data_IF_246890434649
#
_entry.id   IF_246890434649
#
_cell.length_a   1.000
_cell.length_b   1.000
_cell.length_c   1.000
_cell.angle_alpha   90.00
_cell.angle_beta   90.00
_cell.angle_gamma   90.00
#
_symmetry.space_group_name_H-M   'P 1'
#
loop_
_entity.id
_entity.type
_entity.pdbx_description
1 polymer ?
#
# COMPACT_ATOMS: atom_id res chain seq x y z
N UNK A 1 -3.02 -5.03 7.37
CA UNK A 1 -4.04 -5.73 6.35
C UNK A 1 -3.33 -7.08 6.53
N UNK A 2 -4.19 -7.57 5.95
CA UNK A 2 -4.70 -9.38 6.06
C UNK A 2 -3.35 -9.80 4.79
N UNK A 3 -2.38 -10.61 5.55
CA UNK A 3 -1.26 -11.27 4.60
C UNK A 3 -2.11 -11.54 3.41
N UNK A 4 -2.71 -12.55 3.15
CA UNK A 4 -3.62 -12.45 1.64
C UNK A 4 -3.76 -11.77 0.52
N UNK A 5 -4.13 -10.81 0.97
CA UNK A 5 -4.58 -9.61 0.20
C UNK A 5 -3.49 -8.69 -0.10
N UNK A 6 -2.67 -9.09 0.67
CA UNK A 6 -0.68 -8.35 0.14
C UNK A 6 0.05 -9.34 -0.81
N UNK A 7 0.11 -10.64 -0.47
CA UNK A 7 0.46 -11.42 -1.17
C UNK A 7 -0.14 -11.45 -2.51
N UNK A 8 -1.19 -11.64 -3.14
CA UNK A 8 -1.68 -11.10 -4.21
C UNK A 8 -1.35 -10.09 -4.87
N UNK A 9 -1.46 -8.75 -4.00
CA UNK A 9 -0.79 -7.35 -4.80
C UNK A 9 1.09 -7.84 -5.06
N UNK A 10 1.29 -8.26 -4.35
CA UNK A 10 2.81 -8.64 -4.69
C UNK A 10 2.94 -9.65 -6.17
N UNK A 11 1.94 -10.68 -6.38
CA UNK A 11 2.29 -11.14 -8.02
C UNK A 11 1.52 -10.58 -8.86
N UNK A 12 0.70 -9.74 -8.52
CA UNK A 12 0.26 -8.43 -10.19
C UNK A 12 1.53 -7.65 -9.75
N UNK A 13 2.22 -7.29 -9.14
CA UNK A 13 3.21 -6.29 -9.36
C UNK A 13 4.28 -7.11 -10.32
N UNK A 14 4.60 -8.19 -9.46
CA UNK A 14 5.39 -9.11 -9.78
C UNK A 14 5.35 -9.42 -11.27
N UNK A 15 4.10 -10.13 -11.72
CA UNK A 15 3.58 -10.23 -13.18
C UNK A 15 4.15 -8.89 -14.06
N UNK A 16 3.70 -7.83 -13.66
CA UNK A 16 4.08 -6.97 -14.35
C UNK A 16 5.61 -6.32 -14.37
N UNK A 17 6.18 -6.14 -13.52
CA UNK A 17 7.79 -5.91 -13.07
C UNK A 17 8.83 -7.00 -13.44
N UNK A 18 8.43 -8.22 -13.79
CA UNK A 18 9.17 -9.17 -14.63
C UNK A 18 9.51 -9.37 -15.89
N UNK A 19 8.32 -8.72 -16.15
CA UNK A 19 8.70 -7.93 -17.59
C UNK A 19 9.81 -7.44 -18.14
N UNK A 20 10.46 -6.92 -16.71
CA UNK A 20 11.93 -5.62 -17.01
C UNK A 20 12.86 -6.31 -16.53
N UNK A 21 12.52 -7.22 -15.72
CA UNK A 21 13.72 -8.27 -15.15
C UNK A 21 14.40 -9.53 -16.36
N UNK A 22 15.87 -8.78 -15.98
CA UNK A 22 16.76 -9.99 -17.06
C UNK A 22 17.89 -10.72 -16.21
N UNK A 23 17.00 -12.01 -16.09
CA UNK A 23 17.88 -13.44 -14.86
C UNK A 23 18.54 -13.99 -15.45
N UNK A 24 20.10 -14.07 -15.71
CA UNK A 24 20.62 -15.31 -16.66
C UNK A 24 20.10 -16.57 -16.07
N UNK A 25 19.79 -17.41 -17.72
CA UNK A 25 19.67 -18.69 -17.49
C UNK A 25 17.83 -19.08 -17.42
N UNK A 26 16.92 -17.50 -17.37
CA UNK A 26 15.41 -17.69 -17.78
C UNK A 26 15.06 -16.93 -18.74
N UNK A 27 14.59 -17.14 -19.84
CA UNK A 27 13.65 -16.50 -20.67
C UNK A 27 12.95 -14.99 -20.06
N UNK A 28 13.51 -13.87 -20.02
CA UNK A 28 13.19 -12.76 -20.36
C UNK A 28 11.24 -12.76 -20.01
N UNK A 29 11.26 -12.66 -18.17
CA UNK A 29 9.83 -12.19 -17.40
C UNK A 29 8.81 -13.70 -17.60
N UNK A 30 10.19 -14.85 -17.41
CA UNK A 30 9.40 -16.59 -17.24
C UNK A 30 10.28 -16.95 -15.75
N UNK A 31 11.13 -16.07 -15.19
CA UNK A 31 12.30 -16.15 -14.13
C UNK A 31 10.84 -16.71 -13.20
N UNK A 32 11.26 -17.97 -11.95
CA UNK A 32 10.32 -18.37 -10.78
C UNK A 32 10.85 -16.78 -9.87
N UNK A 33 9.54 -16.49 -9.03
CA UNK A 33 9.38 -15.58 -7.97
C UNK A 33 10.70 -15.72 -7.28
N UNK A 34 11.21 -16.27 -6.50
CA UNK A 34 12.28 -16.71 -5.47
C UNK A 34 13.44 -16.81 -6.44
N UNK A 35 13.78 -16.63 -7.32
CA UNK A 35 15.18 -16.18 -8.28
C UNK A 35 14.93 -14.47 -8.60
N UNK A 36 14.08 -14.05 -8.81
CA UNK A 36 14.10 -13.03 -9.16
C UNK A 36 14.24 -12.24 -7.68
N UNK A 37 13.66 -12.49 -6.90
CA UNK A 37 13.77 -11.86 -5.52
C UNK A 37 15.59 -12.61 -4.71
N UNK A 38 16.15 -13.06 -5.10
CA UNK A 38 17.53 -13.04 -4.10
C UNK A 38 18.23 -12.07 -5.20
N UNK A 39 17.52 -12.43 -6.54
CA UNK A 39 19.03 -11.01 -7.51
C UNK A 39 18.94 -9.79 -7.39
N UNK A 40 17.65 -9.40 -7.30
CA UNK A 40 17.15 -8.04 -7.35
C UNK A 40 16.60 -7.65 -5.78
N UNK A 41 16.59 -8.00 -4.81
CA UNK A 41 16.10 -8.22 -3.13
C UNK A 41 14.92 -8.26 -3.51
N UNK A 42 14.37 -8.63 -1.75
CA UNK A 42 12.92 -8.42 -1.73
C UNK A 42 12.05 -6.97 -1.58
N UNK A 43 12.71 -6.17 -1.29
CA UNK A 43 12.68 -4.65 -0.88
C UNK A 43 12.35 -4.29 -2.33
N UNK A 44 12.40 -4.63 -3.75
CA UNK A 44 11.85 -4.02 -4.73
C UNK A 44 10.22 -4.05 -4.70
N UNK A 45 9.76 -5.10 -4.54
CA UNK A 45 8.62 -6.59 -5.05
C UNK A 45 7.81 -5.38 -4.12
N UNK A 46 8.22 -5.61 -2.49
CA UNK A 46 7.47 -4.70 -1.75
C UNK A 46 7.14 -3.16 -2.04
N UNK A 47 8.12 -2.54 -2.27
CA UNK A 47 8.00 -0.81 -2.28
C UNK A 47 6.98 -1.04 -4.34
N UNK A 48 6.92 -1.64 -4.86
CA UNK A 48 6.24 -1.67 -5.70
C UNK A 48 4.68 -1.80 -5.66
N UNK A 49 4.58 -2.73 -4.78
CA UNK A 49 3.20 -3.92 -4.30
C UNK A 49 2.45 -2.24 -3.27
N UNK A 50 3.58 -2.36 -2.10
CA UNK A 50 3.26 -0.69 -1.89
C UNK A 50 2.77 0.37 -2.08
N UNK A 51 3.52 0.77 -3.07
CA UNK A 51 2.72 1.80 -4.03
C UNK A 51 1.49 1.44 -5.08
N UNK A 52 1.57 0.46 -5.58
CA UNK A 52 0.27 -0.06 -6.22
C UNK A 52 -1.08 -0.24 -5.18
N UNK A 53 -0.58 -0.48 -4.29
CA UNK A 53 -1.83 -1.07 -3.01
C UNK A 53 -2.19 0.03 -2.34
N UNK A 54 -1.20 0.67 -1.61
CA UNK A 54 -1.67 1.60 -0.62
C UNK A 54 -2.77 2.98 -0.89
N UNK A 55 -2.62 3.84 -2.05
CA UNK A 55 -3.12 4.41 -2.64
C UNK A 55 -4.94 3.61 -2.69
N UNK A 56 -5.07 2.73 -2.98
CA UNK A 56 -6.89 2.12 -3.44
C UNK A 56 -6.96 2.18 -2.38
N UNK A 57 -6.31 1.32 -0.98
CA UNK A 57 -6.39 1.07 0.32
C UNK A 57 -7.00 2.44 0.78
N UNK A 58 -6.13 3.45 0.60
CA UNK A 58 -6.24 4.71 1.06
C UNK A 58 -7.51 5.73 0.92
N UNK A 59 -7.68 5.32 -0.31
CA UNK A 59 -8.78 5.98 -1.00
C UNK A 59 -10.23 5.38 -0.75
N UNK A 60 -10.25 4.14 -0.08
CA UNK A 60 -11.57 3.45 0.34
C UNK A 60 -11.46 3.34 1.83
N UNK A 61 -10.93 3.46 2.47
CA UNK A 61 -10.40 3.51 3.65
C UNK A 61 -11.14 5.63 3.93
N UNK A 62 -10.69 6.25 3.21
CA UNK A 62 -11.51 7.99 2.94
C UNK A 62 -12.85 7.77 2.93
N UNK A 63 -13.28 7.40 1.43
CA UNK A 63 -14.31 6.81 1.70
C UNK A 63 -15.39 6.49 2.20
N UNK A 64 -14.64 5.03 2.84
CA UNK A 64 -15.85 4.26 3.82
C UNK A 64 -16.08 5.12 5.25
N UNK A 65 -14.87 5.99 6.12
CA UNK A 65 -15.07 7.00 6.84
C UNK A 65 -15.65 8.03 6.42
N UNK A 66 -15.69 8.52 5.21
CA UNK A 66 -16.50 10.02 4.60
C UNK A 66 -15.53 11.27 5.13
N UNK A 67 -14.22 10.87 5.26
CA UNK A 67 -12.84 11.67 5.64
C UNK A 67 -12.75 12.92 4.58
N UNK A 68 -12.69 14.19 4.87
CA UNK A 68 -12.30 14.88 3.69
C UNK A 68 -10.92 15.20 4.04
N UNK A 69 -9.91 14.66 3.69
CA UNK A 69 -8.50 14.84 3.44
C UNK A 69 -8.09 15.68 2.59
N UNK A 70 -7.32 16.96 3.30
CA UNK A 70 -7.08 18.04 2.07
C UNK A 70 -5.36 18.12 2.13
N UNK A 71 -4.64 17.52 2.52
CA UNK A 71 -2.96 17.22 2.17
C UNK A 71 -2.68 15.96 2.02
N UNK A 72 -1.33 15.63 1.67
CA UNK A 72 -0.55 14.93 1.42
C UNK A 72 -0.25 13.93 2.30
N UNK A 73 -0.63 12.42 2.22
CA UNK A 73 -0.67 11.62 3.87
C UNK A 73 1.06 11.10 3.97
N UNK A 74 1.55 11.57 5.09
CA UNK A 74 2.54 10.84 5.38
C UNK A 74 2.65 9.74 5.68
N UNK A 75 3.34 8.61 4.98
CA UNK A 75 3.29 7.01 5.04
C UNK A 75 4.49 6.48 5.51
N UNK A 76 4.45 6.30 6.66
CA UNK A 76 5.50 5.15 7.39
C UNK A 76 5.19 3.95 7.85
N UNK A 77 6.42 3.36 6.94
CA UNK A 77 6.39 1.92 6.90
C UNK A 77 6.49 1.19 8.36
N UNK A 78 6.24 0.53 8.80
CA UNK A 78 6.30 0.15 10.21
C UNK A 78 6.48 -1.48 10.51
N UNK A 79 5.83 -2.41 9.26
CA UNK A 79 6.54 -3.74 9.06
C UNK A 79 6.53 -3.58 7.66
N UNK A 80 7.06 -4.44 7.02
CA UNK A 80 7.17 -4.79 5.14
C UNK A 80 7.65 -6.19 5.26
N UNK A 81 7.47 -7.21 6.16
CA UNK A 81 8.10 -8.20 5.86
C UNK A 81 7.26 -9.28 5.27
N UNK A 82 8.17 -10.25 4.56
CA UNK A 82 7.43 -11.56 4.33
C UNK A 82 7.05 -12.23 5.00
N UNK A 83 5.88 -12.70 4.60
CA UNK A 83 4.84 -13.91 5.54
C UNK A 83 4.46 -13.02 7.04
N UNK A 84 4.53 -11.92 6.91
CA UNK A 84 3.72 -10.78 8.28
C UNK A 84 3.02 -9.86 7.52
N UNK A 85 1.64 -9.43 8.32
CA UNK A 85 0.61 -8.20 7.59
C UNK A 85 1.75 -7.12 7.40
N UNK A 86 1.33 -6.39 6.46
CA UNK A 86 1.46 -5.11 6.24
C UNK A 86 1.18 -4.04 7.33
N UNK A 87 1.70 -3.76 8.02
CA UNK A 87 1.24 -2.31 8.94
C UNK A 87 2.23 -0.95 8.23
N UNK A 88 1.38 -0.38 8.19
CA UNK A 88 2.21 1.24 7.77
C UNK A 88 0.80 2.06 8.55
N UNK A 89 1.47 3.27 8.67
CA UNK A 89 0.86 4.42 9.01
C UNK A 89 0.72 5.48 8.60
N UNK A 90 -0.48 5.84 7.64
CA UNK A 90 -0.70 7.60 7.09
C UNK A 90 -1.45 8.45 8.05
N UNK A 91 -0.37 9.18 8.51
CA UNK A 91 -0.29 10.59 8.85
C UNK A 91 -1.24 11.56 8.29
N UNK A 92 -2.68 11.96 8.03
CA UNK A 92 -3.39 13.39 7.35
C UNK A 92 -3.93 13.88 7.91
N UNK A 93 -3.82 15.30 7.55
CA UNK A 93 -4.75 16.07 8.25
C UNK A 93 -6.77 16.00 8.03
N UNK A 94 -7.45 15.76 8.49
CA UNK A 94 -8.43 15.87 8.09
C UNK A 94 -9.12 17.31 8.28
N UNK A 95 -10.16 17.17 7.89
CA UNK A 95 -10.92 18.71 7.98
C UNK A 95 -11.42 18.51 9.51
N UNK A 96 -11.63 19.33 10.01
CA UNK A 96 -12.24 18.83 11.94
C UNK A 96 -13.34 18.50 11.69
N UNK A 97 -13.98 17.56 12.22
CA UNK A 97 -15.63 17.40 12.32
C UNK A 97 -16.31 18.18 13.30
N UNK A 98 -16.96 18.92 12.84
CA UNK A 98 -17.09 20.20 13.14
C UNK A 98 -18.84 19.68 13.68
N UNK A 99 -18.90 19.28 15.20
CA UNK A 99 -19.30 18.78 15.95
C UNK A 99 -20.35 20.23 16.21
N UNK A 100 -20.58 20.79 15.91
CA UNK A 100 -21.74 21.69 16.09
C UNK A 100 -22.72 21.79 17.32
N UNK A 101 -21.99 21.60 18.63
CA UNK A 101 -22.40 21.81 19.82
C UNK A 101 -23.20 22.42 19.86
N UNK A 102 -24.55 21.55 20.28
CA UNK A 102 -26.16 22.00 20.18
C UNK A 102 -26.30 24.01 20.08
N UNK A 103 -26.94 24.42 19.23
CA UNK A 103 -27.48 24.98 19.14
C UNK A 103 -28.40 25.55 20.60
N UNK A 104 -27.90 26.45 21.49
CA UNK A 104 -28.69 27.01 22.30
C UNK A 104 -29.15 28.35 21.63
N UNK A 105 -30.46 27.93 21.47
CA UNK A 105 -31.43 29.75 21.06
C UNK A 105 -31.04 30.49 22.43
N UNK A 106 -30.65 31.55 22.68
CA UNK A 106 -31.02 32.57 23.43
C UNK A 106 -31.91 33.46 22.89
N UNK A 107 -32.88 34.11 23.09
CA UNK A 107 -33.48 35.00 22.89
C UNK A 107 -32.52 36.35 23.33
#
# INVERSE_FOLDING_TARGET
MRLQKFDEAIMKVYSKSAKYFNIPGFRKGKAPFNIVERMYGDEIFYEDAFNEVVPAIYEKEIEDNKLEVVSKPEINIVNMKKGEDLVFTAVVQTKPEVTLGKYKGVE
#
